data_IF_851618665665
#
_entry.id   IF_851618665665
#
_cell.length_a   1.000
_cell.length_b   1.000
_cell.length_c   1.000
_cell.angle_alpha   90.00
_cell.angle_beta   90.00
_cell.angle_gamma   90.00
#
_symmetry.space_group_name_H-M   'P 1'
#
loop_
_entity.id
_entity.type
_entity.pdbx_description
1 polymer ?
#
# COMPACT_ATOMS: atom_id res chain seq x y z
N UNK A 1 -34.85 -7.59 -6.02
CA UNK A 1 -33.42 -7.14 -6.37
C UNK A 1 -32.79 -5.74 -5.47
N UNK A 2 -31.93 -6.14 -4.83
CA UNK A 2 -31.35 -5.36 -3.72
C UNK A 2 -30.13 -5.54 -3.62
N UNK A 3 -29.45 -6.64 -4.05
CA UNK A 3 -28.46 -6.66 -3.71
C UNK A 3 -27.08 -5.78 -4.63
N UNK A 4 -27.30 -4.96 -5.90
CA UNK A 4 -26.31 -4.08 -6.43
C UNK A 4 -25.88 -2.94 -5.55
N UNK A 5 -27.07 -2.11 -5.27
CA UNK A 5 -27.37 -1.01 -4.62
C UNK A 5 -26.35 -1.54 -3.46
N UNK A 6 -26.88 -2.35 -2.21
CA UNK A 6 -26.21 -2.73 -1.11
C UNK A 6 -24.91 -2.44 -1.43
N UNK A 7 -24.19 -3.59 -2.43
CA UNK A 7 -22.68 -4.15 -2.67
C UNK A 7 -22.44 -2.67 -3.09
N UNK A 8 -22.54 -2.07 -4.03
CA UNK A 8 -22.42 -0.09 -4.43
C UNK A 8 -22.13 0.58 -2.91
N UNK A 9 -23.36 0.60 -2.23
CA UNK A 9 -23.08 1.15 -0.88
C UNK A 9 -22.05 1.09 -0.09
N UNK A 10 -22.04 -0.50 0.02
CA UNK A 10 -20.58 -0.89 0.90
C UNK A 10 -19.77 -0.41 0.56
N UNK A 11 -19.22 -0.24 -0.92
CA UNK A 11 -17.72 -0.36 -1.49
C UNK A 11 -17.71 1.55 -1.13
N UNK A 12 -18.73 2.36 -1.87
CA UNK A 12 -18.25 4.32 -1.78
C UNK A 12 -18.44 3.97 0.10
N UNK A 13 -19.04 3.52 1.08
CA UNK A 13 -19.39 3.91 2.43
C UNK A 13 -17.51 3.36 3.02
N UNK A 14 -16.62 2.37 2.21
CA UNK A 14 -16.00 1.90 2.75
C UNK A 14 -14.80 2.89 2.14
N UNK A 15 -14.87 3.67 0.85
CA UNK A 15 -14.03 4.64 0.02
C UNK A 15 -14.06 5.64 0.81
N UNK A 16 -15.05 6.29 1.56
CA UNK A 16 -15.39 7.29 2.54
C UNK A 16 -14.65 7.72 3.39
N UNK A 17 -15.08 6.00 4.72
CA UNK A 17 -13.96 6.09 5.76
C UNK A 17 -12.96 6.10 5.38
N UNK A 18 -12.30 5.54 5.01
CA UNK A 18 -10.85 5.06 4.40
C UNK A 18 -9.97 6.58 4.05
N UNK A 19 -10.63 7.04 3.04
CA UNK A 19 -10.15 8.66 2.75
C UNK A 19 -10.42 9.61 4.06
N UNK A 20 -11.11 9.62 4.96
CA UNK A 20 -11.18 10.23 5.85
C UNK A 20 -10.43 10.36 7.27
N UNK A 21 -10.05 9.02 7.89
CA UNK A 21 -9.09 8.40 8.47
C UNK A 21 -7.84 8.65 7.58
N UNK A 22 -7.79 8.79 7.07
CA UNK A 22 -6.49 8.56 6.50
C UNK A 22 -5.91 10.42 6.19
N UNK A 23 -6.73 11.63 5.49
CA UNK A 23 -6.76 12.19 5.39
C UNK A 23 -6.51 13.31 7.21
N UNK A 24 -7.41 12.81 7.84
CA UNK A 24 -7.17 13.46 9.24
C UNK A 24 -5.68 12.98 9.82
N UNK A 25 -5.19 11.77 9.91
CA UNK A 25 -3.97 11.13 10.44
C UNK A 25 -3.13 11.97 9.55
N UNK A 26 -2.97 12.60 8.56
CA UNK A 26 -1.60 13.12 7.69
C UNK A 26 -1.74 14.22 8.26
N UNK A 27 -2.96 15.16 9.01
CA UNK A 27 -2.93 16.23 9.49
C UNK A 27 -2.29 16.34 10.86
N UNK A 28 -2.36 15.65 11.25
CA UNK A 28 -2.36 15.42 12.83
C UNK A 28 -0.85 14.87 13.15
N UNK A 29 -0.41 14.06 12.80
CA UNK A 29 1.03 13.63 12.03
C UNK A 29 1.90 14.81 11.41
N UNK A 30 1.89 15.52 10.47
CA UNK A 30 2.22 16.84 10.18
C UNK A 30 2.43 17.90 11.22
N UNK A 31 1.38 18.29 12.13
CA UNK A 31 1.43 18.94 12.71
C UNK A 31 2.37 18.54 14.44
N UNK A 32 2.39 16.90 14.41
CA UNK A 32 3.62 16.75 15.78
C UNK A 32 4.53 16.93 15.10
N UNK A 33 5.00 16.55 14.21
CA UNK A 33 6.20 16.60 13.61
C UNK A 33 6.74 18.12 13.28
N UNK A 34 6.25 19.15 13.14
CA UNK A 34 6.29 20.80 13.51
C UNK A 34 7.02 20.58 14.87
N UNK A 35 6.05 20.12 15.75
CA UNK A 35 6.56 20.06 17.23
C UNK A 35 7.80 19.34 17.69
N UNK A 36 8.09 18.83 16.80
CA UNK A 36 9.05 18.22 16.98
C UNK A 36 10.66 18.37 16.49
N UNK A 37 10.03 19.34 15.46
CA UNK A 37 11.30 20.20 14.81
C UNK A 37 11.24 21.21 15.75
N UNK A 38 10.31 21.94 16.15
CA UNK A 38 10.72 23.08 17.16
C UNK A 38 11.43 22.80 18.18
N UNK A 39 11.11 21.85 19.34
CA UNK A 39 11.40 21.19 20.06
C UNK A 39 12.77 20.75 20.08
N UNK A 40 13.25 20.48 18.75
CA UNK A 40 14.61 19.87 17.94
C UNK A 40 15.54 20.98 18.11
N UNK A 41 15.26 22.03 17.19
CA UNK A 41 15.84 23.59 17.12
C UNK A 41 16.06 24.09 18.25
N UNK A 42 15.44 24.34 19.43
CA UNK A 42 15.18 24.87 20.39
C UNK A 42 16.34 24.22 21.56
N UNK A 43 16.31 23.01 21.59
CA UNK A 43 17.57 22.05 22.27
C UNK A 43 18.37 22.10 21.69
N UNK A 44 18.76 22.31 19.96
CA UNK A 44 20.22 22.66 19.61
C UNK A 44 20.92 23.96 20.02
N UNK A 45 19.83 24.66 19.91
CA UNK A 45 20.29 26.40 20.23
C UNK A 45 20.84 26.19 21.97
N UNK A 46 20.05 25.66 22.66
CA UNK A 46 20.40 25.57 23.88
C UNK A 46 21.71 24.63 24.46
N UNK A 47 21.80 23.55 23.81
CA UNK A 47 23.29 22.83 23.39
C UNK A 47 24.17 23.83 23.24
N UNK A 48 24.40 24.38 22.23
CA UNK A 48 25.42 25.71 21.55
C UNK A 48 25.91 26.46 22.73
N UNK A 49 24.56 26.77 23.47
CA UNK A 49 24.63 28.17 24.15
C UNK A 49 25.19 27.30 25.87
N UNK A 50 24.91 26.08 26.00
CA UNK A 50 25.40 25.19 26.84
C UNK A 50 27.19 25.31 26.76
N UNK A 51 27.53 25.06 25.53
CA UNK A 51 28.70 25.14 25.16
C UNK A 51 29.64 26.04 25.05
N UNK A 52 29.56 27.29 24.81
CA UNK A 52 29.53 28.84 25.09
C UNK A 52 29.96 29.15 26.32
N UNK A 53 28.76 28.72 27.03
CA UNK A 53 28.91 29.02 28.84
C UNK A 53 29.81 28.46 29.57
N UNK A 54 29.87 27.04 29.07
CA UNK A 54 31.15 26.00 29.52
C UNK A 54 31.97 26.42 29.73
N UNK A 55 32.64 26.85 28.12
CA UNK A 55 33.82 27.41 27.48
C UNK A 55 34.66 28.61 28.10
N UNK A 56 33.39 29.49 28.27
CA UNK A 56 33.79 30.73 28.41
C UNK A 56 33.97 30.62 30.03
N UNK A 57 33.60 30.26 31.07
CA UNK A 57 33.77 29.60 32.14
C UNK A 57 35.18 29.23 32.38
N UNK A 58 35.39 27.91 31.75
CA UNK A 58 36.75 27.32 31.14
C UNK A 58 37.71 28.24 31.10
N UNK A 59 37.38 28.63 30.29
CA UNK A 59 39.02 30.05 30.14
C UNK A 59 38.92 30.95 30.87
N UNK A 60 38.01 31.41 31.63
CA UNK A 60 38.23 32.37 32.61
C UNK A 60 38.73 31.31 34.08
N UNK A 61 38.87 30.44 34.28
CA UNK A 61 39.25 29.47 35.25
C UNK A 61 37.98 29.85 36.89
N UNK A 62 36.69 29.90 36.01
CA UNK A 62 35.55 30.56 37.12
C UNK A 62 34.36 29.22 36.29
N UNK A 63 34.99 27.54 36.38
CA UNK A 63 33.58 27.00 36.29
C UNK A 63 33.39 26.91 37.55
N UNK A 64 32.14 27.12 37.20
CA UNK A 64 30.52 26.78 37.87
C UNK A 64 29.19 25.71 37.61
N UNK A 65 29.17 24.29 37.92
CA UNK A 65 28.40 23.48 37.40
C UNK A 65 27.30 24.16 38.11
N UNK A 66 26.31 24.89 38.51
CA UNK A 66 25.15 25.25 39.55
C UNK A 66 24.74 26.50 38.10
N UNK A 67 25.48 27.07 37.57
CA UNK A 67 25.01 27.53 36.49
C UNK A 67 24.91 27.14 34.96
N UNK A 68 24.99 25.42 35.11
CA UNK A 68 24.92 24.55 33.33
C UNK A 68 23.61 23.98 33.97
N UNK A 69 23.36 23.39 35.31
CA UNK A 69 22.66 22.34 35.86
C UNK A 69 20.99 23.01 34.98
N UNK A 70 20.56 24.34 35.45
CA UNK A 70 19.31 24.42 34.67
C UNK A 70 19.02 24.17 32.76
N UNK A 71 20.17 24.49 32.40
CA UNK A 71 20.17 24.35 30.63
C UNK A 71 20.01 23.17 30.56
N UNK A 72 20.98 22.27 31.29
CA UNK A 72 20.88 20.71 31.17
C UNK A 72 19.37 19.93 31.31
N UNK A 73 18.71 20.71 32.22
CA UNK A 73 17.12 20.13 32.48
C UNK A 73 16.49 20.15 31.71
N UNK A 74 16.90 21.76 31.43
CA UNK A 74 15.57 22.01 30.32
C UNK A 74 16.00 21.59 28.35
N UNK A 75 17.10 20.95 28.48
CA UNK A 75 17.50 20.20 27.40
C UNK A 75 16.68 18.73 27.70
N UNK A 76 17.11 18.03 28.55
CA UNK A 76 16.76 16.62 29.09
C UNK A 76 14.37 16.98 28.75
N UNK A 77 14.01 18.22 29.92
CA UNK A 77 12.24 18.00 29.12
C UNK A 77 12.59 18.52 27.89
N UNK A 78 12.97 18.83 27.01
CA UNK A 78 12.87 18.88 25.56
C UNK A 78 13.40 17.53 25.04
N UNK A 79 13.91 16.75 25.42
CA UNK A 79 14.16 15.26 25.31
C UNK A 79 12.83 14.65 25.54
N UNK A 80 12.39 14.41 26.56
CA UNK A 80 11.57 13.71 27.08
C UNK A 80 10.17 14.32 26.46
N UNK A 81 9.86 15.32 26.24
CA UNK A 81 8.57 16.33 25.27
C UNK A 81 8.75 15.48 23.70
N UNK A 82 9.97 15.81 23.23
CA UNK A 82 9.96 15.27 22.11
C UNK A 82 9.83 13.80 21.88
N UNK A 83 10.35 12.69 22.63
CA UNK A 83 9.86 11.40 22.91
C UNK A 83 8.58 10.83 23.01
N UNK A 84 7.45 11.57 24.11
CA UNK A 84 6.69 11.99 24.19
C UNK A 84 5.45 11.85 22.78
N UNK A 85 5.86 13.33 21.93
CA UNK A 85 5.06 13.45 20.85
C UNK A 85 5.54 12.05 19.55
N UNK A 86 6.72 11.86 19.62
CA UNK A 86 6.74 10.51 18.74
C UNK A 86 6.19 9.44 18.95
N UNK A 87 6.30 8.72 20.42
CA UNK A 87 4.98 8.05 20.86
C UNK A 87 3.54 8.26 20.42
N UNK A 88 3.04 9.41 20.74
CA UNK A 88 2.09 9.72 19.77
C UNK A 88 1.40 10.10 18.42
N UNK A 89 2.65 9.91 17.69
CA UNK A 89 2.91 9.64 16.35
C UNK A 89 2.39 8.44 15.69
N UNK A 90 3.23 7.47 16.91
CA UNK A 90 3.24 5.73 17.02
C UNK A 90 2.12 5.70 17.24
N UNK A 91 1.48 5.95 18.35
CA UNK A 91 -0.08 5.26 18.42
C UNK A 91 -1.46 5.57 17.77
N UNK A 92 -1.18 7.07 17.03
CA UNK A 92 -1.99 7.38 15.59
C UNK A 92 -2.21 6.95 14.69
N UNK A 93 -0.58 5.98 14.17
CA UNK A 93 -0.70 5.11 13.06
C UNK A 93 -1.21 4.00 13.36
N UNK A 94 -0.48 3.72 14.79
CA UNK A 94 -1.38 1.96 14.75
C UNK A 94 -2.96 2.13 15.11
N UNK A 95 -3.65 2.81 15.43
CA UNK A 95 -4.64 3.22 15.69
C UNK A 95 -5.58 3.59 14.28
N UNK A 96 -5.29 4.42 13.70
CA UNK A 96 -5.33 4.40 12.30
C UNK A 96 -5.61 2.84 10.62
N UNK A 97 -4.31 2.41 11.32
CA UNK A 97 -4.05 1.03 10.94
C UNK A 97 -5.04 -0.47 11.46
N UNK A 98 -5.15 -0.14 12.78
CA UNK A 98 -6.45 -0.93 13.25
C UNK A 98 -7.85 -0.32 13.25
N UNK A 99 -8.34 0.40 13.08
CA UNK A 99 -9.61 1.36 12.07
C UNK A 99 -10.19 0.61 11.08
N UNK A 100 -8.46 0.60 10.14
CA UNK A 100 -8.64 0.39 8.79
C UNK A 100 -8.52 -1.60 8.96
N UNK A 101 -8.11 -1.84 9.70
CA UNK A 101 -8.22 -3.66 9.65
C UNK A 101 -9.66 -3.84 9.92
N UNK A 102 -10.39 -3.16 11.14
CA UNK A 102 -11.52 -3.52 11.06
C UNK A 102 -12.64 -3.39 10.51
N UNK A 103 -12.29 -1.92 9.79
CA UNK A 103 -13.52 -1.83 8.29
C UNK A 103 -13.29 -2.82 7.38
N UNK A 104 -11.85 -3.51 7.17
CA UNK A 104 -11.56 -4.46 6.35
C UNK A 104 -12.12 -6.07 6.58
N UNK A 105 -13.22 -5.84 7.87
CA UNK A 105 -13.41 -7.10 8.36
C UNK A 105 -13.83 -8.23 7.19
N UNK A 106 -13.47 -9.47 7.72
CA UNK A 106 -13.83 -11.41 7.21
C UNK A 106 -13.99 -10.79 5.56
N UNK A 107 -12.95 -10.60 4.68
CA UNK A 107 -13.02 -10.76 3.48
C UNK A 107 -11.72 -12.27 3.94
N UNK A 108 -10.99 -13.15 4.80
CA UNK A 108 -10.81 -14.56 4.92
C UNK A 108 -11.29 -15.56 4.92
N UNK A 109 -12.61 -15.37 5.21
CA UNK A 109 -13.41 -16.77 4.81
C UNK A 109 -13.90 -16.90 3.99
N UNK A 110 -13.71 -16.67 2.68
CA UNK A 110 -14.39 -17.47 1.69
C UNK A 110 -13.20 -18.19 1.44
N UNK A 111 -13.95 -19.08 1.33
CA UNK A 111 -13.02 -20.71 0.79
C UNK A 111 -12.47 -20.15 -0.64
N UNK A 112 -13.42 -19.30 -1.48
CA UNK A 112 -12.72 -19.06 -2.72
C UNK A 112 -12.29 -18.39 -3.29
N UNK A 113 -11.36 -17.31 -2.03
CA UNK A 113 -10.78 -16.03 -2.66
C UNK A 113 -9.50 -16.65 -3.56
N UNK A 114 -9.23 -15.77 -4.35
CA UNK A 114 -7.83 -15.97 -5.07
C UNK A 114 -6.96 -14.97 -4.87
N UNK A 115 -5.80 -15.51 -4.70
CA UNK A 115 -5.01 -13.81 -4.56
C UNK A 115 -4.27 -14.09 -6.19
N UNK A 116 -3.97 -12.62 -6.70
CA UNK A 116 -3.59 -12.35 -7.74
C UNK A 116 -2.03 -12.11 -7.60
N UNK A 117 -0.86 -11.87 -8.92
CA UNK A 117 -0.04 -11.96 -8.54
C UNK A 117 0.78 -10.59 -7.99
N UNK A 118 -0.43 -9.80 -8.08
CA UNK A 118 0.56 -8.46 -7.28
C UNK A 118 -0.11 -8.55 -5.82
N UNK A 119 -0.45 -9.52 -5.27
CA UNK A 119 -0.29 -10.05 -3.81
C UNK A 119 -1.65 -9.06 -3.21
N UNK A 120 -2.32 -9.42 -4.42
CA UNK A 120 -3.72 -8.66 -4.21
C UNK A 120 -5.34 -9.80 -3.62
N UNK A 121 -5.45 -10.05 -2.52
CA UNK A 121 -6.48 -11.10 -2.19
C UNK A 121 -8.08 -10.52 -3.30
N UNK A 122 -8.74 -11.32 -3.81
CA UNK A 122 -10.04 -11.18 -5.11
C UNK A 122 -10.72 -12.34 -4.65
N UNK A 123 -12.08 -11.78 -4.28
CA UNK A 123 -13.58 -12.80 -4.58
C UNK A 123 -13.24 -13.18 -5.89
N UNK A 124 -14.07 -14.65 -6.12
CA UNK A 124 -14.58 -15.44 -7.27
C UNK A 124 -14.59 -14.76 -8.23
N UNK A 125 -16.03 -13.54 -7.86
CA UNK A 125 -16.70 -12.82 -8.78
C UNK A 125 -16.03 -11.74 -9.82
N UNK A 126 -14.65 -11.50 -9.45
CA UNK A 126 -13.88 -10.89 -10.09
C UNK A 126 -12.88 -11.09 -11.25
N UNK A 127 -13.38 -10.61 -12.38
CA UNK A 127 -12.91 -11.03 -13.80
C UNK A 127 -11.27 -10.41 -13.78
N UNK A 128 -11.04 -9.07 -13.15
CA UNK A 128 -10.46 -8.29 -13.15
C UNK A 128 -9.73 -7.84 -11.43
N UNK A 129 -8.23 -8.05 -11.11
CA UNK A 129 -7.84 -7.61 -9.87
C UNK A 129 -7.83 -6.00 -10.20
N UNK A 130 -9.07 -5.54 -9.32
CA UNK A 130 -8.86 -4.50 -8.57
C UNK A 130 -8.02 -3.30 -8.22
N UNK A 131 -6.32 -4.51 -7.96
CA UNK A 131 -5.32 -3.41 -7.65
C UNK A 131 -4.25 -3.58 -8.82
N UNK A 132 -4.57 -3.96 -9.88
CA UNK A 132 -3.56 -4.55 -10.68
C UNK A 132 -3.89 -4.40 -11.92
N UNK A 133 -5.45 -4.18 -12.35
CA UNK A 133 -5.96 -4.64 -13.43
C UNK A 133 -5.81 -5.99 -13.87
N UNK A 134 -5.31 -7.10 -14.23
CA UNK A 134 -4.87 -8.10 -14.75
C UNK A 134 -6.02 -8.87 -14.46
N UNK A 135 -5.88 -9.49 -15.70
CA UNK A 135 -7.09 -10.55 -15.73
C UNK A 135 -6.94 -11.94 -14.77
N UNK A 136 -8.36 -12.35 -13.54
CA UNK A 136 -8.01 -13.47 -12.92
C UNK A 136 -8.84 -14.56 -13.80
N UNK A 137 -8.03 -15.85 -13.65
CA UNK A 137 -8.34 -17.33 -13.97
C UNK A 137 -8.51 -17.68 -12.85
N UNK A 138 -10.02 -18.18 -12.20
CA UNK A 138 -10.22 -18.83 -11.12
C UNK A 138 -10.73 -20.29 -11.82
N UNK A 139 -10.02 -21.27 -10.99
CA UNK A 139 -10.61 -22.41 -11.73
C UNK A 139 -11.53 -22.87 -11.29
N UNK A 140 -12.02 -23.40 -12.14
CA UNK A 140 -13.65 -23.58 -12.21
C UNK A 140 -13.35 -25.53 -11.36
N UNK A 141 -14.73 -25.02 -10.75
CA UNK A 141 -14.85 -26.43 -9.87
C UNK A 141 -15.09 -27.81 -10.72
N UNK A 142 -14.05 -28.35 -10.91
CA UNK A 142 -14.43 -29.83 -12.01
C UNK A 142 -15.90 -30.22 -11.62
N UNK A 143 -16.83 -30.71 -12.61
CA UNK A 143 -18.13 -31.44 -12.21
C UNK A 143 -17.16 -32.76 -12.10
N UNK A 144 -17.55 -33.21 -11.18
CA UNK A 144 -17.47 -34.73 -10.88
C UNK A 144 -18.08 -35.63 -11.81
N UNK A 145 -16.34 -36.41 -12.91
CA UNK A 145 -16.65 -37.50 -13.52
C UNK A 145 -17.45 -38.53 -13.48
N UNK A 146 -17.80 -39.30 -13.72
CA UNK A 146 -18.72 -40.50 -13.52
C UNK A 146 -18.35 -41.45 -15.21
N UNK A 147 -17.39 -42.19 -14.94
CA UNK A 147 -17.77 -42.94 -16.01
C UNK A 147 -17.80 -43.59 -17.29
N UNK A 148 -16.88 -44.29 -18.07
CA UNK A 148 -17.38 -44.83 -19.22
C UNK A 148 -17.76 -44.21 -20.44
N UNK A 149 -16.83 -44.51 -21.69
CA UNK A 149 -16.07 -45.66 -22.42
C UNK A 149 -15.85 -45.16 -24.10
N UNK A 150 -14.93 -45.39 -24.62
CA UNK A 150 -14.73 -45.55 -25.98
C UNK A 150 -14.75 -44.83 -27.29
N UNK A 151 -13.32 -44.25 -27.99
CA UNK A 151 -13.06 -44.50 -28.98
C UNK A 151 -12.56 -43.84 -29.68
N UNK A 152 -11.23 -44.16 -30.04
CA UNK A 152 -10.77 -43.45 -31.38
C UNK A 152 -11.07 -44.03 -32.55
N UNK A 153 -10.98 -42.84 -33.90
CA UNK A 153 -9.83 -42.46 -34.74
C UNK A 153 -9.92 -41.25 -35.42
N UNK A 154 -9.25 -40.53 -35.72
CA UNK A 154 -9.00 -40.08 -36.97
C UNK A 154 -8.32 -38.31 -36.85
N UNK A 155 -7.38 -37.96 -37.37
CA UNK A 155 -6.34 -36.74 -38.33
C UNK A 155 -7.22 -37.13 -39.69
N UNK A 156 -7.77 -36.37 -40.77
CA UNK A 156 -6.53 -35.20 -41.08
C UNK A 156 -6.88 -33.97 -41.52
N UNK A 157 -5.77 -33.01 -41.48
CA UNK A 157 -5.75 -32.30 -42.53
C UNK A 157 -5.37 -30.67 -42.17
N UNK A 158 -3.75 -30.63 -42.25
CA UNK A 158 -3.44 -28.91 -42.02
C UNK A 158 -3.91 -28.17 -43.53
N UNK A 159 -4.21 -27.01 -43.44
CA UNK A 159 -3.91 -25.81 -44.34
C UNK A 159 -3.36 -24.91 -43.62
N UNK A 160 -2.36 -24.44 -44.84
CA UNK A 160 -1.09 -23.25 -43.97
C UNK A 160 -1.56 -22.13 -43.44
N UNK A 161 -0.77 -21.50 -41.90
CA UNK A 161 -1.38 -20.32 -42.09
C UNK A 161 -0.35 -19.02 -42.83
N UNK A 162 -1.40 -17.95 -42.56
CA UNK A 162 -0.60 -16.96 -43.68
C UNK A 162 0.24 -16.32 -42.94
N UNK A 163 1.27 -15.94 -43.79
CA UNK A 163 2.50 -14.99 -43.48
C UNK A 163 2.40 -13.64 -43.59
N UNK A 164 2.62 -12.84 -42.54
CA UNK A 164 2.73 -11.39 -43.17
C UNK A 164 3.93 -10.98 -43.20
N UNK A 165 4.20 -9.78 -43.91
CA UNK A 165 5.20 -9.28 -44.24
C UNK A 165 6.34 -8.57 -43.10
N UNK A 166 5.62 -8.64 -41.81
CA UNK A 166 6.44 -8.26 -40.12
C UNK A 166 7.00 -9.90 -40.36
N UNK A 167 6.75 -11.04 -40.51
CA UNK A 167 7.41 -12.21 -40.35
C UNK A 167 6.12 -12.37 -39.13
N UNK A 168 5.62 -12.45 -38.80
CA UNK A 168 3.89 -12.64 -37.93
C UNK A 168 3.27 -13.65 -38.59
N UNK A 169 2.89 -14.57 -38.11
CA UNK A 169 2.11 -15.87 -38.90
C UNK A 169 0.65 -15.67 -38.55
N UNK A 170 -0.01 -15.56 -39.42
CA UNK A 170 -1.97 -15.20 -39.14
C UNK A 170 -2.64 -15.95 -39.29
N UNK A 171 -3.70 -16.49 -38.54
CA UNK A 171 -5.12 -17.23 -38.79
C UNK A 171 -5.63 -17.41 -39.62
N UNK A 172 -6.06 -18.05 -40.25
CA UNK A 172 -7.01 -18.19 -41.89
C UNK A 172 -8.34 -17.39 -41.54
N UNK A 173 -8.57 -16.55 -42.50
CA UNK A 173 -9.51 -14.76 -42.51
C UNK A 173 -9.59 -13.90 -41.85
N UNK A 174 -8.09 -14.08 -41.19
CA UNK A 174 -7.79 -12.70 -40.84
C UNK A 174 -7.27 -11.27 -41.96
N UNK A 175 -7.86 -10.14 -41.70
CA UNK A 175 -8.18 -9.41 -42.83
C UNK A 175 -6.77 -8.59 -42.45
N UNK A 176 -6.11 -8.24 -41.28
CA UNK A 176 -5.01 -7.76 -41.21
C UNK A 176 -4.25 -8.15 -40.18
N UNK A 177 -3.12 -8.13 -39.85
CA UNK A 177 -2.26 -8.75 -39.07
C UNK A 177 -2.68 -8.58 -37.70
N UNK A 178 -2.50 -8.88 -36.76
CA UNK A 178 -2.69 -8.99 -35.00
C UNK A 178 -1.59 -8.25 -34.85
N UNK A 179 -0.16 -8.27 -34.97
CA UNK A 179 0.77 -7.36 -34.35
C UNK A 179 1.02 -6.07 -35.38
N UNK A 180 0.73 -6.20 -36.30
CA UNK A 180 1.54 -5.13 -36.77
C UNK A 180 0.30 -4.17 -37.50
N UNK A 181 -0.70 -4.78 -37.60
CA UNK A 181 -2.41 -4.16 -38.06
C UNK A 181 -2.22 -3.81 -39.54
N UNK A 182 -0.98 -4.42 -40.59
CA UNK A 182 -1.23 -4.20 -42.17
C UNK A 182 -2.43 -5.05 -42.24
N UNK A 183 -2.58 -4.81 -43.83
CA UNK A 183 -4.06 -5.69 -44.58
C UNK A 183 -2.77 -6.83 -45.08
N UNK A 184 -3.25 -8.24 -44.74
CA UNK A 184 -3.25 -9.31 -45.07
C UNK A 184 -3.73 -9.12 -46.42
N UNK A 185 -3.07 -9.36 -47.29
CA UNK A 185 -3.75 -9.61 -49.04
C UNK A 185 -3.05 -10.79 -49.38
#
# INVERSE_FOLDING_TARGET
MSSIFDKVKRELNKGVTTVNVKSKELLAINRLNALISAYQDKRATLIVELGKATFDMFANSAFDESRLVPKCQEIQDLDNKIAGVEAEIADIRKQSQQVLAEAAGDNDKDPNALTCECGNVVSEDMKFCNKCGKKLEFPLPEPETGTESEAEPAEPAVADPLHCSCGHVNKEGAKFCIKCGQTLS
#
